data_IF_682523617233
#
_entry.id   IF_682523617233
#
_cell.length_a   1.000
_cell.length_b   1.000
_cell.length_c   1.000
_cell.angle_alpha   90.00
_cell.angle_beta   90.00
_cell.angle_gamma   90.00
#
_symmetry.space_group_name_H-M   'P 1'
#
loop_
_entity.id
_entity.type
_entity.pdbx_description
1 polymer ?
#
# COMPACT_ATOMS: atom_id res chain seq x y z
N UNK A 1 5.28 -21.27 5.34
CA UNK A 1 4.74 -19.63 5.74
C UNK A 1 3.31 -19.57 5.45
N UNK A 2 3.10 -19.11 6.83
CA UNK A 2 1.27 -18.65 6.43
C UNK A 2 1.35 -17.97 5.28
N UNK A 3 0.11 -17.57 5.06
CA UNK A 3 -0.43 -16.98 3.50
C UNK A 3 -1.00 -16.19 3.99
N UNK A 4 -0.47 -14.83 4.08
CA UNK A 4 -1.12 -13.80 4.42
C UNK A 4 -2.29 -12.98 3.79
N UNK A 5 -2.63 -13.43 2.35
CA UNK A 5 -3.29 -13.15 1.75
C UNK A 5 -4.62 -13.33 2.05
N UNK A 6 -4.86 -14.62 2.43
CA UNK A 6 -6.16 -15.18 3.10
C UNK A 6 -6.66 -14.48 4.03
N UNK A 7 -7.83 -14.39 4.39
CA UNK A 7 -9.15 -13.97 5.17
C UNK A 7 -9.22 -15.22 6.55
N UNK A 8 -8.80 -16.32 6.02
CA UNK A 8 -9.09 -17.29 6.95
C UNK A 8 -8.06 -17.10 8.07
N UNK A 9 -6.43 -17.13 7.63
CA UNK A 9 -5.51 -16.56 8.49
C UNK A 9 -5.94 -15.74 9.20
N UNK A 10 -6.03 -14.45 8.74
CA UNK A 10 -6.46 -13.53 9.68
C UNK A 10 -7.35 -13.75 10.78
N UNK A 11 -8.87 -14.59 10.26
CA UNK A 11 -9.83 -14.76 11.28
C UNK A 11 -9.29 -15.36 12.19
N UNK A 12 -8.51 -16.54 12.08
CA UNK A 12 -7.67 -17.33 13.10
C UNK A 12 -6.80 -16.91 14.28
N UNK A 13 -6.09 -15.74 13.76
CA UNK A 13 -5.20 -15.00 13.97
C UNK A 13 -5.77 -13.60 15.14
N UNK A 14 -6.67 -13.43 14.80
CA UNK A 14 -7.81 -12.63 15.55
C UNK A 14 -8.89 -13.15 16.11
N UNK A 15 -8.53 -14.55 16.61
CA UNK A 15 -9.21 -14.93 17.36
C UNK A 15 -8.56 -15.33 19.15
N UNK A 16 -7.17 -15.05 18.99
CA UNK A 16 -6.63 -14.81 20.00
C UNK A 16 -5.67 -13.89 20.57
N UNK A 17 -5.48 -12.69 19.24
CA UNK A 17 -4.87 -11.53 19.58
C UNK A 17 -5.84 -10.67 19.84
N UNK A 18 -5.16 -9.86 21.36
CA UNK A 18 -5.70 -8.69 22.01
C UNK A 18 -5.54 -7.34 21.09
N UNK A 19 -4.10 -7.10 21.08
CA UNK A 19 -3.45 -5.91 20.53
C UNK A 19 -2.39 -6.13 19.62
N UNK A 20 -2.52 -5.84 18.45
CA UNK A 20 -1.13 -5.64 17.94
C UNK A 20 -0.82 -4.61 16.73
N UNK A 21 0.53 -4.14 17.10
CA UNK A 21 0.82 -2.87 16.81
C UNK A 21 2.01 -3.20 15.65
N UNK A 22 2.07 -3.43 14.19
CA UNK A 22 2.91 -3.11 13.00
C UNK A 22 3.53 -1.72 12.74
N UNK A 23 4.85 -1.68 13.00
CA UNK A 23 5.80 -0.53 12.58
C UNK A 23 5.88 0.46 13.70
N UNK A 24 5.50 -0.84 14.62
CA UNK A 24 5.93 0.09 16.38
C UNK A 24 4.85 0.87 16.59
N UNK A 25 5.22 1.49 18.05
CA UNK A 25 4.06 2.19 18.65
C UNK A 25 3.73 3.66 17.49
N UNK A 26 1.80 3.77 17.58
CA UNK A 26 1.32 4.44 16.64
C UNK A 26 2.20 5.91 16.97
N UNK A 27 2.23 6.52 18.61
CA UNK A 27 2.94 7.80 18.67
C UNK A 27 3.98 8.39 17.78
N UNK A 28 4.97 7.50 17.12
CA UNK A 28 5.88 7.95 16.02
C UNK A 28 5.35 8.35 14.90
N UNK A 29 4.06 8.35 14.36
CA UNK A 29 3.64 8.63 13.31
C UNK A 29 2.56 9.80 13.76
N UNK A 30 2.47 10.63 14.90
CA UNK A 30 1.98 11.94 15.17
C UNK A 30 3.07 13.05 14.54
N UNK A 31 4.04 13.52 14.94
CA UNK A 31 4.60 14.34 13.82
C UNK A 31 4.15 14.56 12.47
N UNK A 32 4.46 13.30 11.83
CA UNK A 32 3.91 13.50 10.40
C UNK A 32 1.85 13.83 10.00
N UNK A 33 1.62 13.01 11.11
CA UNK A 33 0.22 12.97 11.10
C UNK A 33 -0.86 14.58 11.26
N UNK A 34 0.19 15.05 12.12
CA UNK A 34 -0.17 16.21 12.70
C UNK A 34 0.10 17.17 11.53
N UNK A 35 0.69 17.18 10.71
CA UNK A 35 1.51 17.93 9.79
C UNK A 35 -0.63 17.85 8.49
N UNK A 36 -1.36 16.67 8.55
CA UNK A 36 -2.05 16.29 7.77
C UNK A 36 -3.26 16.23 7.47
N UNK A 37 -3.63 15.64 9.32
CA UNK A 37 -4.65 15.81 9.85
C UNK A 37 -5.53 16.67 10.51
N UNK A 38 -6.65 17.18 10.53
CA UNK A 38 -7.34 18.29 10.99
C UNK A 38 -8.53 18.10 11.50
N UNK A 39 -8.86 18.37 12.81
CA UNK A 39 -10.21 18.17 13.29
C UNK A 39 -11.15 19.17 12.41
N UNK A 40 -12.29 18.66 11.89
CA UNK A 40 -13.35 19.36 11.56
C UNK A 40 -14.36 18.67 11.25
N UNK A 41 -15.89 19.48 12.14
CA UNK A 41 -16.75 18.80 12.06
C UNK A 41 -17.03 17.79 10.79
N UNK A 42 -17.13 17.83 9.61
CA UNK A 42 -17.21 17.36 8.52
C UNK A 42 -15.84 16.72 8.46
N UNK A 43 -15.33 16.20 8.80
CA UNK A 43 -14.02 15.31 8.74
C UNK A 43 -14.27 14.21 8.91
N UNK A 44 -13.81 12.86 8.06
CA UNK A 44 -14.53 11.54 7.22
C UNK A 44 -13.52 11.16 6.81
N UNK A 45 -12.72 10.06 7.99
CA UNK A 45 -11.42 9.40 7.68
C UNK A 45 -11.98 7.59 7.44
N UNK A 46 -11.21 6.94 6.62
CA UNK A 46 -11.35 5.87 6.32
C UNK A 46 -9.90 5.31 6.49
N UNK A 47 -10.16 4.16 7.26
CA UNK A 47 -8.71 2.99 7.40
C UNK A 47 -9.01 2.07 7.00
N UNK A 48 -8.39 1.47 6.25
CA UNK A 48 -7.87 0.68 5.62
C UNK A 48 -7.31 -0.34 6.69
N UNK A 49 -7.53 -1.86 6.75
CA UNK A 49 -6.95 -3.17 7.14
C UNK A 49 -6.50 -2.78 8.58
N UNK A 50 -7.71 -2.25 9.56
CA UNK A 50 -7.23 -2.07 11.23
C UNK A 50 -7.16 -2.79 11.99
N UNK A 51 -6.73 -4.11 12.04
CA UNK A 51 -6.34 -5.21 12.46
C UNK A 51 -7.08 -5.22 14.39
N UNK A 52 -5.69 -5.28 14.75
CA UNK A 52 -5.90 -5.34 16.02
C UNK A 52 -4.98 -3.98 16.92
N UNK A 53 -4.58 -2.84 15.66
CA UNK A 53 -3.98 -2.22 16.09
C UNK A 53 -4.82 -0.67 16.42
N UNK A 54 -3.99 -0.25 17.64
CA UNK A 54 -4.60 0.90 18.79
C UNK A 54 -4.93 2.36 17.84
N UNK A 55 -4.61 2.17 16.40
CA UNK A 55 -4.06 3.74 15.62
C UNK A 55 -5.56 4.20 15.85
N UNK A 56 -6.86 3.34 15.66
CA UNK A 56 -7.94 4.01 15.22
C UNK A 56 -8.54 4.62 16.29
N UNK A 57 -8.41 4.24 17.69
CA UNK A 57 -8.77 4.77 18.85
C UNK A 57 -7.39 6.27 19.12
N UNK A 58 -6.51 5.86 18.79
CA UNK A 58 -5.46 7.15 18.92
C UNK A 58 -6.15 8.04 18.08
N UNK A 59 -6.12 8.20 16.73
CA UNK A 59 -6.58 9.31 15.78
C UNK A 59 -7.47 9.82 16.37
N UNK A 60 -8.71 9.10 16.68
CA UNK A 60 -10.18 9.70 17.18
C UNK A 60 -9.88 10.12 18.83
N UNK A 61 -8.95 10.13 19.46
CA UNK A 61 -8.74 10.36 20.82
C UNK A 61 -7.78 11.51 20.78
N UNK A 62 -6.96 12.00 19.09
CA UNK A 62 -6.16 13.07 19.31
C UNK A 62 -6.93 13.66 18.26
N UNK A 63 -8.44 14.38 17.78
CA UNK A 63 -9.17 14.67 17.27
C UNK A 63 -8.76 14.88 15.95
N UNK A 64 -8.61 13.93 15.29
CA UNK A 64 -8.08 14.02 13.61
C UNK A 64 -9.35 13.80 12.52
N UNK A 65 -10.29 13.32 13.43
CA UNK A 65 -11.27 13.46 12.28
C UNK A 65 -12.54 13.53 12.99
N UNK A 66 -13.88 13.78 12.56
CA UNK A 66 -15.25 13.60 13.43
C UNK A 66 -15.35 12.65 13.22
N UNK A 67 -15.48 11.27 12.26
CA UNK A 67 -16.15 10.28 12.05
C UNK A 67 -14.91 9.48 11.37
N UNK A 68 -14.50 8.48 12.21
CA UNK A 68 -13.65 7.48 11.69
C UNK A 68 -14.17 5.99 11.14
N UNK A 69 -14.44 5.66 10.01
CA UNK A 69 -14.75 4.60 9.23
C UNK A 69 -13.64 3.31 9.51
N UNK A 70 -13.68 2.33 10.46
CA UNK A 70 -12.11 1.44 10.16
C UNK A 70 -12.80 0.24 9.74
N UNK A 71 -11.81 -0.22 8.77
CA UNK A 71 -12.53 -1.58 7.99
C UNK A 71 -11.11 -2.67 7.60
N UNK A 72 -11.38 -4.01 7.97
CA UNK A 72 -10.72 -5.26 7.66
C UNK A 72 -11.35 -6.40 6.98
N UNK A 73 -10.39 -6.70 6.40
CA UNK A 73 -10.99 -8.19 5.57
C UNK A 73 -11.52 -9.26 6.59
N UNK A 74 -11.57 -9.14 7.37
CA UNK A 74 -11.33 -10.57 8.65
C UNK A 74 -12.79 -9.93 9.86
N UNK A 75 -13.46 -10.71 9.53
CA UNK A 75 -14.71 -10.88 10.49
C UNK A 75 -14.38 -10.94 11.71
N UNK A 76 -13.90 -11.80 12.42
CA UNK A 76 -13.45 -11.73 13.81
C UNK A 76 -12.92 -10.77 14.50
N UNK A 77 -12.04 -9.67 13.88
CA UNK A 77 -11.50 -8.45 14.68
C UNK A 77 -12.67 -7.92 14.73
N UNK A 78 -13.05 -7.57 13.41
CA UNK A 78 -14.43 -6.47 13.59
C UNK A 78 -15.32 -6.82 14.76
N UNK A 79 -15.73 -7.86 15.21
CA UNK A 79 -17.02 -8.33 15.98
C UNK A 79 -16.35 -8.26 17.33
N UNK A 80 -14.94 -8.28 17.60
CA UNK A 80 -14.31 -8.34 18.78
C UNK A 80 -14.11 -6.79 19.02
N UNK A 81 -13.93 -5.72 17.96
CA UNK A 81 -13.63 -4.47 18.21
C UNK A 81 -15.27 -3.70 18.70
N UNK A 82 -16.40 -4.24 17.63
CA UNK A 82 -18.22 -3.92 17.94
C UNK A 82 -17.95 -3.81 19.42
N UNK A 83 -17.48 -5.04 19.82
CA UNK A 83 -18.14 -5.95 21.05
C UNK A 83 -17.49 -4.76 22.61
N UNK A 84 -16.31 -4.41 22.07
CA UNK A 84 -15.05 -3.70 23.06
C UNK A 84 -15.63 -1.96 22.99
N UNK A 85 -16.47 -1.89 22.07
CA UNK A 85 -17.02 -0.27 22.08
C UNK A 85 -18.18 0.05 23.06
N UNK A 86 -17.77 0.85 23.86
CA UNK A 86 -18.15 1.61 24.33
C UNK A 86 -18.65 2.86 24.07
N UNK A 87 -18.54 3.26 23.14
CA UNK A 87 -19.27 4.62 22.45
C UNK A 87 -19.83 4.54 21.27
N UNK A 88 -20.75 4.58 20.96
CA UNK A 88 -21.72 3.86 19.27
C UNK A 88 -21.89 4.73 18.05
N UNK A 89 -21.57 5.92 18.12
CA UNK A 89 -21.58 6.66 17.05
C UNK A 89 -20.25 7.08 16.45
N UNK A 90 -19.53 7.17 16.49
CA UNK A 90 -17.87 8.34 16.07
C UNK A 90 -16.72 7.52 15.88
N UNK A 91 -16.94 6.37 15.86
CA UNK A 91 -16.06 5.24 15.09
C UNK A 91 -16.75 4.03 14.93
N UNK A 92 -16.73 3.37 13.60
CA UNK A 92 -17.53 2.29 12.97
C UNK A 92 -16.96 1.55 12.71
N UNK A 93 -16.90 0.47 12.60
CA UNK A 93 -16.26 -0.95 11.95
C UNK A 93 -17.04 -2.12 11.04
N UNK A 94 -16.24 -2.04 9.83
CA UNK A 94 -16.69 -2.84 8.92
C UNK A 94 -16.11 -3.81 7.80
N UNK A 95 -16.86 -4.85 7.54
CA UNK A 95 -15.81 -5.32 6.41
C UNK A 95 -16.16 -5.09 5.12
N UNK A 96 -14.84 -4.83 4.99
CA UNK A 96 -14.63 -4.84 3.77
C UNK A 96 -13.31 -5.79 3.17
N UNK A 97 -13.36 -5.98 1.53
CA UNK A 97 -11.94 -6.69 1.21
C UNK A 97 -11.57 -5.37 0.58
N UNK A 98 -10.58 -4.87 0.88
CA UNK A 98 -10.01 -3.58 0.18
C UNK A 98 -9.50 -4.03 -1.88
N UNK A 99 -9.60 -5.01 -2.28
CA UNK A 99 -9.77 -5.33 -3.43
C UNK A 99 -11.03 -5.17 -4.24
N UNK A 100 -11.88 -5.20 -3.70
CA UNK A 100 -13.03 -4.90 -4.17
C UNK A 100 -13.61 -3.61 -3.36
N UNK A 101 -13.68 -2.41 -2.91
CA UNK A 101 -14.18 -1.99 -2.12
C UNK A 101 -15.89 -1.03 -2.57
N UNK A 102 -16.90 -1.85 -2.13
CA UNK A 102 -18.35 -1.03 -2.70
C UNK A 102 -18.14 0.18 -1.77
N UNK A 103 -17.34 1.27 -2.10
CA UNK A 103 -17.55 2.23 -1.33
C UNK A 103 -17.81 3.66 -1.99
N UNK A 104 -18.53 4.76 -1.02
CA UNK A 104 -18.97 5.67 -1.94
C UNK A 104 -18.05 6.75 -2.71
N UNK A 105 -17.62 7.13 -3.75
CA UNK A 105 -16.55 7.75 -4.42
C UNK A 105 -16.94 9.17 -4.18
N UNK A 106 -16.05 9.68 -3.97
CA UNK A 106 -15.47 11.20 -4.11
C UNK A 106 -16.44 11.61 -2.40
N UNK A 107 -15.65 10.92 -1.27
CA UNK A 107 -16.72 10.70 0.26
C UNK A 107 -15.08 10.69 1.04
N UNK A 108 -14.18 10.29 1.31
CA UNK A 108 -13.34 10.39 2.31
C UNK A 108 -12.19 11.05 2.49
N UNK A 109 -12.12 12.23 3.28
CA UNK A 109 -11.03 13.49 3.52
C UNK A 109 -9.42 12.58 3.56
N UNK A 110 -10.18 11.97 4.12
CA UNK A 110 -8.78 10.62 4.46
C UNK A 110 -9.20 9.76 4.60
N UNK A 111 -8.17 8.84 3.81
CA UNK A 111 -8.11 7.26 3.62
C UNK A 111 -6.66 6.76 4.13
N UNK A 112 -6.11 5.64 5.44
CA UNK A 112 -5.28 5.81 6.01
C UNK A 112 -4.64 4.12 5.61
N UNK A 113 -4.10 3.93 5.38
CA UNK A 113 -3.70 1.97 5.71
C UNK A 113 -2.04 2.53 6.32
N UNK A 114 -2.06 1.42 7.34
CA UNK A 114 -0.76 1.57 7.93
C UNK A 114 -0.48 -0.51 7.84
N UNK A 115 0.46 -0.77 7.16
CA UNK A 115 0.83 -2.63 6.49
C UNK A 115 -0.16 -3.03 5.95
N UNK A 116 -1.15 -2.64 5.00
CA UNK A 116 -2.26 -3.32 4.75
C UNK A 116 -1.92 -3.59 3.25
N UNK A 117 -1.24 -2.36 2.64
CA UNK A 117 -0.69 -2.93 1.37
C UNK A 117 0.68 -4.00 1.77
N UNK A 118 1.48 -3.87 2.31
CA UNK A 118 2.63 -4.78 2.90
C UNK A 118 1.90 -5.69 2.70
N UNK A 119 1.05 -6.60 3.11
CA UNK A 119 1.04 -7.89 2.83
C UNK A 119 0.67 -8.52 1.91
N UNK A 120 0.45 -7.97 0.35
CA UNK A 120 0.56 -8.01 -0.79
C UNK A 120 2.07 -8.32 -1.27
N UNK A 121 3.03 -7.96 -0.29
CA UNK A 121 4.36 -7.54 -0.98
C UNK A 121 4.81 -9.39 -0.14
N UNK A 122 4.56 -9.75 0.83
CA UNK A 122 4.85 -10.99 1.59
C UNK A 122 5.22 -12.08 0.80
N UNK A 123 6.23 -12.57 0.56
CA UNK A 123 6.42 -13.49 -0.43
C UNK A 123 7.33 -13.44 -1.61
N UNK A 124 7.07 -12.00 -1.74
CA UNK A 124 7.80 -11.31 -3.13
C UNK A 124 8.92 -10.55 -2.82
N UNK A 125 9.72 -10.37 -1.99
CA UNK A 125 10.63 -9.93 -1.55
C UNK A 125 11.74 -9.92 -2.73
N UNK A 126 12.28 -11.19 -2.93
CA UNK A 126 12.88 -11.13 -3.90
C UNK A 126 12.90 -10.80 -5.31
N UNK A 127 11.67 -10.25 -5.74
CA UNK A 127 11.14 -9.69 -6.66
C UNK A 127 10.43 -8.62 -6.49
N UNK A 128 10.84 -7.56 -5.34
CA UNK A 128 10.61 -6.00 -5.19
C UNK A 128 11.12 -4.99 -6.66
N UNK A 129 12.35 -6.01 -7.50
CA UNK A 129 13.03 -4.79 -8.46
C UNK A 129 12.15 -5.17 -9.32
N UNK A 130 11.25 -6.41 -9.86
CA UNK A 130 10.82 -6.90 -11.16
C UNK A 130 9.33 -7.16 -10.81
N UNK A 131 8.52 -6.48 -9.74
CA UNK A 131 7.28 -7.47 -9.57
C UNK A 131 6.18 -8.03 -10.45
N UNK A 132 5.79 -8.66 -10.61
CA UNK A 132 4.85 -9.75 -10.93
C UNK A 132 3.61 -8.79 -11.95
N UNK A 133 3.35 -9.17 -12.98
CA UNK A 133 1.70 -8.38 -13.44
C UNK A 133 0.94 -8.67 -12.42
N UNK A 134 0.33 -9.58 -12.05
CA UNK A 134 -0.36 -9.95 -10.98
C UNK A 134 -0.24 -8.82 -10.24
N UNK A 135 0.62 -9.05 -9.04
CA UNK A 135 0.75 -8.06 -8.29
C UNK A 135 0.96 -6.39 -8.66
N UNK A 136 0.86 -6.13 -9.87
CA UNK A 136 1.21 -4.54 -10.10
C UNK A 136 -0.85 -4.39 -10.66
N UNK A 137 -1.61 -5.45 -11.09
CA UNK A 137 -2.63 -5.28 -11.55
C UNK A 137 -3.35 -5.23 -10.26
N UNK A 138 -3.09 -6.03 -9.45
CA UNK A 138 -4.12 -6.22 -7.94
C UNK A 138 -3.77 -4.52 -6.82
N UNK A 139 -2.36 -4.44 -7.02
CA UNK A 139 -2.07 -3.11 -6.26
C UNK A 139 -2.63 -1.47 -7.27
N UNK A 140 -2.92 -1.86 -8.41
CA UNK A 140 -3.30 -0.87 -9.08
C UNK A 140 -5.06 -0.73 -8.66
N UNK A 141 -5.45 -1.70 -9.17
CA UNK A 141 -6.82 -2.20 -8.44
C UNK A 141 -7.12 -1.34 -7.05
N UNK A 142 -6.65 -1.81 -6.40
CA UNK A 142 -6.89 -1.16 -5.18
C UNK A 142 -6.41 0.16 -5.14
N UNK A 143 -5.06 0.84 -5.38
CA UNK A 143 -5.03 2.26 -5.56
C UNK A 143 -6.36 3.01 -6.06
N UNK A 144 -6.24 2.32 -7.42
CA UNK A 144 -7.79 3.06 -8.38
C UNK A 144 -9.30 3.45 -7.18
N UNK A 145 -8.89 2.37 -6.75
CA UNK A 145 -10.08 2.23 -5.94
C UNK A 145 -10.32 3.50 -4.47
N UNK A 146 -8.95 3.35 -4.07
CA UNK A 146 -8.58 4.44 -2.90
C UNK A 146 -9.06 5.84 -3.80
N UNK A 147 -7.93 5.89 -4.92
CA UNK A 147 -8.05 7.39 -5.64
C UNK A 147 -9.73 7.82 -5.75
N UNK A 148 -10.81 6.99 -6.34
CA UNK A 148 -11.82 7.41 -6.19
C UNK A 148 -12.83 7.69 -5.11
N UNK A 149 -12.21 6.82 -4.20
CA UNK A 149 -13.01 7.06 -2.86
C UNK A 149 -12.63 8.47 -2.08
N UNK A 150 -11.40 9.05 -2.38
CA UNK A 150 -10.89 10.07 -2.28
C UNK A 150 -11.95 11.54 -2.83
N UNK A 151 -12.04 12.54 -1.67
CA UNK A 151 -12.76 13.90 -2.22
C UNK A 151 -11.72 14.35 -3.46
N UNK A 152 -12.30 14.78 -4.34
CA UNK A 152 -11.30 15.02 -5.69
C UNK A 152 -11.03 16.41 -5.65
N UNK A 153 -11.26 17.41 -4.27
CA UNK A 153 -10.62 18.99 -4.13
C UNK A 153 -9.45 18.78 -2.96
N UNK A 154 -9.30 18.32 -2.53
CA UNK A 154 -7.75 17.71 -1.41
C UNK A 154 -8.01 16.46 -0.64
N UNK A 155 -8.61 15.52 -1.18
CA UNK A 155 -8.68 14.28 -0.71
C UNK A 155 -7.30 13.71 0.01
N UNK A 156 -7.07 12.79 1.06
CA UNK A 156 -5.49 12.34 1.05
C UNK A 156 -5.47 11.11 1.14
N UNK A 157 -4.39 10.58 0.61
CA UNK A 157 -4.38 8.88 0.88
C UNK A 157 -3.05 9.01 1.85
N UNK A 158 -3.29 8.30 3.25
CA UNK A 158 -1.36 7.96 3.66
C UNK A 158 -1.01 6.15 3.68
N UNK A 159 0.03 6.36 3.07
CA UNK A 159 0.08 4.64 3.32
C UNK A 159 1.58 4.59 4.48
N UNK A 160 1.44 3.86 5.16
CA UNK A 160 2.67 3.64 6.41
C UNK A 160 2.97 2.41 6.10
N UNK A 161 4.63 2.28 6.08
CA UNK A 161 4.89 0.91 5.51
C UNK A 161 6.41 0.29 5.62
N UNK A 162 6.91 -0.52 6.21
CA UNK A 162 8.41 -0.73 5.62
C UNK A 162 8.78 -0.62 4.20
N UNK A 163 8.05 -0.88 2.93
CA UNK A 163 8.75 -0.52 1.85
C UNK A 163 9.19 0.15 1.63
N UNK A 164 10.76 0.75 1.03
CA UNK A 164 11.00 1.90 0.69
C UNK A 164 10.65 2.58 -0.24
N UNK A 165 10.74 3.89 -0.79
CA UNK A 165 10.26 5.07 -1.62
C UNK A 165 11.00 4.15 -3.09
N UNK A 166 11.77 3.63 -3.45
CA UNK A 166 12.13 2.83 -4.30
C UNK A 166 11.40 1.70 -4.40
N UNK A 167 10.90 0.74 -4.05
CA UNK A 167 10.14 -0.09 -4.43
C UNK A 167 8.37 0.66 -4.53
N UNK A 168 8.35 1.23 -3.41
CA UNK A 168 6.54 2.04 -3.37
C UNK A 168 6.17 2.46 -4.12
N UNK A 169 7.35 3.93 -4.20
CA UNK A 169 6.50 4.34 -5.21
C UNK A 169 6.33 4.48 -6.74
N UNK A 170 6.95 3.19 -7.50
CA UNK A 170 6.57 3.04 -8.78
C UNK A 170 5.12 2.25 -8.72
N UNK A 171 4.15 2.02 -7.74
CA UNK A 171 3.20 1.66 -7.49
C UNK A 171 2.34 2.86 -7.74
N UNK A 172 2.78 3.83 -6.55
CA UNK A 172 1.65 5.38 -6.33
C UNK A 172 1.80 5.81 -7.43
N UNK A 173 2.89 6.57 -8.26
CA UNK A 173 3.25 7.42 -9.15
C UNK A 173 2.42 7.11 -10.17
N UNK A 174 1.48 7.29 -10.35
CA UNK A 174 0.68 7.27 -11.86
C UNK A 174 -0.49 8.42 -12.11
N UNK A 175 -0.48 8.86 -12.99
CA UNK A 175 -0.83 9.84 -13.92
C UNK A 175 -2.88 9.74 -13.15
N UNK A 176 -2.96 8.67 -13.68
CA UNK A 176 -4.69 8.20 -13.31
C UNK A 176 -5.23 8.41 -11.96
N UNK A 177 -4.65 8.02 -11.05
CA UNK A 177 -5.04 8.23 -9.36
C UNK A 177 -4.58 9.44 -8.95
N UNK A 178 -4.22 10.72 -10.12
CA UNK A 178 -4.95 12.56 -9.95
C UNK A 178 -4.34 12.97 -8.52
N UNK A 179 -2.92 12.34 -7.99
CA UNK A 179 -2.42 12.94 -6.85
C UNK A 179 -1.19 13.07 -6.86
N UNK A 180 -0.77 13.46 -6.27
CA UNK A 180 0.56 14.22 -5.80
C UNK A 180 1.12 12.92 -4.85
N UNK A 181 2.97 13.00 -4.80
CA UNK A 181 3.35 12.12 -3.31
C UNK A 181 4.32 12.62 -2.48
N UNK A 182 4.16 12.99 -1.13
CA UNK A 182 5.18 13.28 -0.13
C UNK A 182 5.51 12.18 0.16
N UNK A 183 6.94 12.03 0.70
CA UNK A 183 7.39 11.21 1.96
C UNK A 183 8.36 11.96 2.85
N UNK A 184 7.69 10.71 3.80
CA UNK A 184 8.59 11.19 5.08
C UNK A 184 8.89 10.17 5.70
N UNK A 185 10.35 9.91 6.74
CA UNK A 185 10.65 8.77 6.89
C UNK A 185 10.71 9.01 8.71
N UNK A 186 10.75 7.87 9.38
CA UNK A 186 10.01 7.61 10.80
C UNK A 186 11.01 7.42 11.23
N UNK A 187 11.94 7.58 11.87
CA UNK A 187 12.95 6.79 12.69
C UNK A 187 12.71 6.99 14.17
N UNK A 188 13.38 5.82 14.89
CA UNK A 188 14.07 6.22 16.19
C UNK A 188 14.42 6.71 17.15
N UNK A 189 15.21 7.15 16.51
CA UNK A 189 16.43 8.48 16.99
C UNK A 189 17.69 7.29 16.96
N UNK A 190 17.21 5.83 17.41
CA UNK A 190 18.54 4.48 18.52
C UNK A 190 18.14 3.91 17.03
N UNK A 191 18.63 4.38 15.46
CA UNK A 191 19.37 3.33 14.36
C UNK A 191 18.61 1.93 13.96
N UNK A 192 17.44 1.15 14.96
CA UNK A 192 16.72 -0.35 14.48
C UNK A 192 16.27 -0.77 13.31
N UNK A 193 15.16 0.86 12.98
CA UNK A 193 14.05 0.85 12.26
C UNK A 193 13.27 1.92 11.53
N UNK A 194 13.81 2.18 10.61
CA UNK A 194 13.53 3.16 9.71
C UNK A 194 11.81 2.44 9.55
N UNK A 195 10.67 3.31 8.90
CA UNK A 195 9.74 3.09 7.82
C UNK A 195 9.32 4.17 7.56
N UNK A 196 8.57 4.59 6.45
CA UNK A 196 7.88 5.43 5.49
C UNK A 196 6.81 5.69 5.72
N UNK A 197 6.23 7.22 5.52
CA UNK A 197 4.95 7.87 5.25
C UNK A 197 4.91 8.48 4.09
N UNK A 198 3.68 7.79 3.21
CA UNK A 198 3.83 8.66 1.96
C UNK A 198 2.52 8.92 2.18
N UNK A 199 2.53 10.47 1.54
CA UNK A 199 1.11 11.04 1.76
C UNK A 199 1.11 11.61 0.20
N UNK A 200 -0.02 10.68 0.05
CA UNK A 200 -0.68 11.40 -1.71
C UNK A 200 -1.63 12.10 -1.57
N UNK A 201 -1.52 13.54 -2.21
CA UNK A 201 -3.04 14.09 -2.27
C UNK A 201 -3.66 14.83 -3.53
N UNK A 202 -5.12 14.33 -3.64
CA UNK A 202 -5.93 14.52 -5.08
C UNK A 202 -5.33 15.78 -5.31
N UNK A 203 -6.20 15.60 -7.08
CA UNK A 203 -6.35 16.91 -7.00
C UNK A 203 -4.21 18.00 -7.41
N UNK A 204 -3.49 17.29 -6.37
CA UNK A 204 -2.33 17.94 -7.21
C UNK A 204 -1.79 17.14 -8.16
N UNK A 205 -0.57 17.64 -8.88
CA UNK A 205 -0.07 17.47 -9.95
C UNK A 205 1.57 16.82 -9.32
N UNK A 206 1.81 15.26 -10.12
CA UNK A 206 2.92 14.62 -9.77
C UNK A 206 4.06 16.25 -9.74
N UNK A 207 5.14 15.65 -9.32
CA UNK A 207 6.46 16.63 -9.73
C UNK A 207 6.96 15.61 -10.69
N UNK A 208 8.13 16.21 -11.34
CA UNK A 208 8.92 15.79 -12.49
C UNK A 208 9.47 14.14 -12.05
N UNK A 209 10.16 14.26 -11.01
CA UNK A 209 10.28 13.00 -10.82
C UNK A 209 9.26 11.55 -11.30
N UNK A 210 8.12 12.10 -10.55
CA UNK A 210 7.23 10.74 -10.24
C UNK A 210 6.48 10.69 -11.77
N UNK A 211 6.72 11.74 -12.56
CA UNK A 211 5.92 11.84 -14.15
C UNK A 211 6.99 10.99 -14.66
N UNK A 212 8.31 11.39 -14.37
CA UNK A 212 9.12 10.65 -15.71
C UNK A 212 9.28 8.95 -14.84
N UNK A 213 9.04 8.51 -13.54
CA UNK A 213 8.94 7.56 -13.26
C UNK A 213 7.97 6.43 -13.81
N UNK A 214 6.80 7.26 -13.77
CA UNK A 214 5.65 6.84 -14.55
C UNK A 214 6.05 6.33 -16.07
N UNK A 215 6.44 7.43 -16.73
CA UNK A 215 7.27 6.92 -17.90
C UNK A 215 8.71 6.22 -18.25
N UNK A 216 8.78 5.36 -17.25
CA UNK A 216 10.03 4.91 -17.32
C UNK A 216 11.29 5.18 -18.05
N UNK A 217 11.69 6.47 -17.56
CA UNK A 217 12.83 7.54 -17.85
C UNK A 217 13.15 8.40 -16.54
N UNK A 218 12.80 7.96 -15.18
CA UNK A 218 13.97 8.49 -14.40
C UNK A 218 15.20 7.66 -14.21
N UNK A 219 16.09 9.23 -13.97
CA UNK A 219 17.12 9.43 -14.01
C UNK A 219 17.91 8.32 -12.50
N UNK A 220 16.76 8.70 -11.36
CA UNK A 220 16.73 8.65 -10.08
C UNK A 220 16.78 7.04 -10.31
N UNK A 221 15.38 6.54 -10.95
CA UNK A 221 15.16 4.68 -10.72
C UNK A 221 15.62 4.21 -12.06
N UNK A 222 16.82 4.53 -12.26
CA UNK A 222 17.08 3.87 -13.66
C UNK A 222 16.55 2.44 -14.33
N UNK A 223 16.72 1.74 -12.60
CA UNK A 223 17.24 0.17 -13.21
C UNK A 223 15.39 0.03 -13.32
N UNK A 224 14.48 0.57 -12.87
CA UNK A 224 13.09 -0.02 -13.43
C UNK A 224 13.08 0.63 -14.93
N UNK A 225 13.51 1.70 -15.65
CA UNK A 225 13.65 2.02 -16.97
C UNK A 225 14.43 0.38 -17.86
N UNK A 226 15.25 0.14 -17.15
CA UNK A 226 15.96 -0.90 -18.00
C UNK A 226 15.65 -2.35 -18.23
N UNK A 227 14.36 -2.68 -16.59
CA UNK A 227 13.26 -3.78 -17.12
C UNK A 227 12.30 -3.72 -17.97
N UNK A 228 11.53 -2.30 -18.60
CA UNK A 228 10.73 -1.92 -19.58
C UNK A 228 11.60 -2.29 -21.06
N UNK A 229 12.38 -1.84 -20.73
CA UNK A 229 13.48 -1.37 -22.61
C UNK A 229 13.80 -3.25 -22.46
N UNK A 230 14.11 -4.12 -21.25
CA UNK A 230 14.09 -5.55 -21.55
C UNK A 230 13.56 -6.45 -22.17
N UNK A 231 11.74 -5.83 -21.74
CA UNK A 231 10.67 -6.52 -22.20
C UNK A 231 10.05 -6.26 -23.55
N UNK A 232 10.40 -4.40 -23.70
CA UNK A 232 10.29 -4.43 -24.89
C UNK A 232 10.89 -5.28 -26.15
N UNK A 233 12.31 -5.40 -26.33
CA UNK A 233 12.89 -5.93 -26.76
C UNK A 233 12.34 -7.66 -26.75
N UNK A 234 12.31 -8.11 -25.74
CA UNK A 234 11.74 -9.67 -25.50
C UNK A 234 10.05 -9.67 -26.49
N UNK A 235 9.61 -8.73 -26.14
CA UNK A 235 8.83 -8.79 -27.17
C UNK A 235 8.31 -8.26 -28.41
N UNK A 236 9.36 -7.43 -28.88
CA UNK A 236 9.89 -7.44 -30.32
C UNK A 236 10.36 -8.74 -31.03
N UNK A 237 10.92 -9.78 -30.23
CA UNK A 237 11.48 -10.49 -30.90
C UNK A 237 9.73 -12.27 -31.15
N UNK A 238 9.25 -11.52 -32.81
CA UNK A 238 8.80 -12.58 -33.21
C UNK A 238 9.62 -13.89 -33.02
N UNK A 239 9.27 -15.14 -32.53
CA UNK A 239 9.75 -16.26 -32.78
C UNK A 239 10.14 -16.77 -34.34
N UNK A 240 11.50 -16.45 -34.90
CA UNK A 240 11.75 -16.85 -35.97
C UNK A 240 12.63 -18.22 -35.87
N UNK A 241 12.03 -18.99 -35.49
CA UNK A 241 12.88 -20.24 -35.43
C UNK A 241 13.67 -20.63 -36.45
N UNK A 242 15.19 -20.62 -35.70
CA UNK A 242 16.03 -21.37 -36.18
C UNK A 242 17.17 -21.85 -35.72
N UNK A 243 16.21 -23.04 -34.85
CA UNK A 243 16.70 -24.34 -34.38
C UNK A 243 17.94 -24.89 -34.82
N UNK A 244 19.13 -24.56 -35.18
CA UNK A 244 20.30 -24.99 -36.01
C UNK A 244 21.54 -24.84 -34.98
N UNK A 245 21.62 -24.29 -33.51
CA UNK A 245 22.66 -24.19 -32.81
C UNK A 245 23.09 -25.10 -31.84
N UNK A 246 22.04 -26.39 -31.84
CA UNK A 246 22.31 -27.53 -30.69
C UNK A 246 23.01 -28.75 -31.20
N UNK A 247 23.73 -29.28 -32.08
CA UNK A 247 23.83 -29.83 -32.85
C UNK A 247 25.94 -30.25 -33.17
N UNK A 248 26.36 -29.93 -32.55
CA UNK A 248 27.55 -30.06 -33.22
C UNK A 248 28.40 -29.97 -31.44
N UNK A 249 28.08 -30.59 -30.61
CA UNK A 249 29.21 -31.22 -29.30
C UNK A 249 29.15 -32.52 -29.95
N UNK A 250 30.28 -32.83 -30.25
CA UNK A 250 31.18 -34.78 -30.59
C UNK A 250 31.65 -34.75 -29.15
N UNK A 251 30.96 -35.68 -28.53
CA UNK A 251 31.68 -36.40 -27.42
C UNK A 251 32.72 -37.49 -27.80
N UNK A 252 33.43 -37.28 -28.08
CA UNK A 252 34.61 -38.08 -28.47
C UNK A 252 35.97 -38.24 -27.29
N UNK A 253 36.19 -39.44 -26.70
CA UNK A 253 37.22 -39.43 -25.36
C UNK A 253 38.39 -39.60 -25.98
N UNK A 254 39.17 -39.16 -24.49
CA UNK A 254 40.55 -39.89 -24.33
C UNK A 254 41.40 -39.34 -23.28
N UNK A 255 42.15 -39.15 -21.61
CA UNK A 255 42.24 -40.63 -21.40
C UNK A 255 41.98 -40.73 -20.07
#
# INVERSE_FOLDING_TARGET
MDDLSKQSYWNKRFLTEDSFEWFGNCSRLYPVLDLYLKSSPSFILLHLGCGSSSLAEEMYNRHYCHLILNVDYSFAILDKRRSMKKNPCLIDWFAVDIRAMPLRSDYFDTIIEKGTLDVFFVGHEHRLWNPSEELKEKIDLILTQISQCLRSDSGRFISISFQQPHFRRPFLAKQKYQWSIQVHSVSDGNESMEYFVYVMTKGEQMNEEDRLLEEGKSTKWYWINKQETLRQITTNYVDDHNDQYLLNINIEDNE
#
